data_IF_840348863367
#
_entry.id   IF_840348863367
#
_cell.length_a   1.000
_cell.length_b   1.000
_cell.length_c   1.000
_cell.angle_alpha   90.00
_cell.angle_beta   90.00
_cell.angle_gamma   90.00
#
_symmetry.space_group_name_H-M   'P 1'
#
loop_
_entity.id
_entity.type
_entity.pdbx_description
1 polymer ?
#
# COMPACT_ATOMS: atom_id res chain seq x y z
N UNK A 1 -14.28 -5.16 -36.37
CA UNK A 1 -12.67 -6.05 -36.52
C UNK A 1 -11.87 -5.73 -35.04
N UNK A 2 -11.62 -6.66 -34.46
CA UNK A 2 -10.63 -6.81 -33.96
C UNK A 2 -9.38 -6.24 -33.87
N UNK A 3 -8.47 -5.39 -33.40
CA UNK A 3 -6.88 -4.91 -33.49
C UNK A 3 -6.03 -5.52 -32.31
N UNK A 4 -5.81 -6.70 -32.82
CA UNK A 4 -4.37 -7.34 -31.97
C UNK A 4 -3.43 -6.90 -31.58
N UNK A 5 -3.78 -6.45 -29.90
CA UNK A 5 -2.69 -5.75 -29.74
C UNK A 5 -1.94 -6.78 -29.41
N UNK A 6 -0.12 -6.74 -29.81
CA UNK A 6 0.65 -7.68 -29.43
C UNK A 6 1.32 -7.94 -28.38
N UNK A 7 1.17 -9.10 -27.92
CA UNK A 7 1.88 -9.44 -26.26
C UNK A 7 2.86 -8.79 -25.65
N UNK A 8 3.80 -8.19 -26.48
CA UNK A 8 4.82 -7.22 -25.53
C UNK A 8 4.44 -5.99 -25.02
N UNK A 9 3.51 -5.27 -24.95
CA UNK A 9 2.96 -4.30 -24.22
C UNK A 9 2.94 -4.46 -22.89
N UNK A 10 2.65 -6.04 -22.37
CA UNK A 10 2.32 -5.84 -21.06
C UNK A 10 3.03 -5.47 -20.24
N UNK A 11 4.57 -4.90 -20.44
CA UNK A 11 5.39 -5.19 -19.24
C UNK A 11 6.54 -3.44 -19.25
N UNK A 12 5.81 -2.84 -19.18
CA UNK A 12 6.45 -1.44 -18.68
C UNK A 12 5.39 -0.74 -17.69
N UNK A 13 4.54 -1.92 -17.19
CA UNK A 13 3.72 -1.29 -15.94
C UNK A 13 4.23 -1.80 -14.30
N UNK A 14 5.04 -2.16 -14.05
CA UNK A 14 5.34 -2.69 -13.51
C UNK A 14 6.86 -2.30 -12.19
N UNK A 15 7.08 -1.39 -13.20
CA UNK A 15 8.02 -1.03 -11.85
C UNK A 15 8.24 0.75 -12.12
N UNK A 16 7.86 1.47 -11.04
CA UNK A 16 7.89 2.85 -10.41
C UNK A 16 7.91 4.01 -11.55
N UNK A 17 6.52 3.83 -12.01
CA UNK A 17 5.77 5.56 -12.37
C UNK A 17 4.50 5.78 -11.78
N UNK A 18 4.80 6.43 -10.67
CA UNK A 18 3.31 7.15 -10.47
C UNK A 18 2.43 7.55 -11.18
N UNK A 19 1.56 6.77 -11.97
CA UNK A 19 1.00 7.24 -13.19
C UNK A 19 0.19 8.27 -12.07
N UNK A 20 -0.14 9.90 -12.26
CA UNK A 20 -0.86 10.66 -11.71
C UNK A 20 -2.05 11.07 -12.43
N UNK A 21 -3.27 10.03 -12.05
CA UNK A 21 -4.81 10.18 -12.46
C UNK A 21 -5.19 11.56 -12.32
N UNK A 22 -5.46 12.32 -13.36
CA UNK A 22 -5.77 13.66 -12.64
C UNK A 22 -7.07 13.19 -12.02
N UNK A 23 -6.66 13.36 -10.43
CA UNK A 23 -7.66 13.21 -9.65
C UNK A 23 -7.52 12.60 -8.26
N UNK A 24 -6.30 12.36 -8.05
CA UNK A 24 -5.67 12.42 -6.21
C UNK A 24 -5.92 11.11 -5.81
N UNK A 25 -6.45 10.30 -6.82
CA UNK A 25 -6.20 8.71 -6.29
C UNK A 25 -5.33 8.12 -6.61
N UNK A 26 -4.73 7.78 -5.16
CA UNK A 26 -3.13 6.76 -5.35
C UNK A 26 -3.65 5.27 -5.01
N UNK A 27 -3.13 4.50 -5.67
CA UNK A 27 -3.34 3.14 -5.58
C UNK A 27 -3.11 2.60 -4.61
N UNK A 28 -4.71 1.98 -3.90
CA UNK A 28 -4.64 1.21 -2.62
C UNK A 28 -3.98 0.26 -2.62
N UNK A 29 -3.13 0.15 -1.23
CA UNK A 29 -2.57 -1.02 -0.85
C UNK A 29 -3.22 -2.50 0.30
N UNK A 30 -3.85 -2.32 -1.24
CA UNK A 30 -5.23 -3.58 -0.92
C UNK A 30 -3.98 -4.92 -0.07
N UNK A 31 -2.87 -5.31 -0.35
CA UNK A 31 -2.07 -5.89 0.51
C UNK A 31 -2.43 -6.00 1.90
N UNK A 32 -1.96 -5.06 2.10
CA UNK A 32 -1.76 -4.30 3.54
C UNK A 32 -2.97 -4.33 4.69
N UNK A 33 -4.31 -4.22 3.74
CA UNK A 33 -5.67 -4.18 3.96
C UNK A 33 -5.91 -5.49 4.40
N UNK A 34 -6.21 -6.69 3.13
CA UNK A 34 -6.11 -7.40 3.43
C UNK A 34 -5.49 -8.78 4.91
N UNK A 35 -4.14 -8.00 5.14
CA UNK A 35 -3.10 -8.78 5.85
C UNK A 35 -3.78 -8.02 7.37
N UNK A 36 -4.16 -6.89 7.29
CA UNK A 36 -5.29 -6.10 8.56
C UNK A 36 -6.37 -6.65 8.94
N UNK A 37 -7.13 -7.16 8.29
CA UNK A 37 -8.32 -7.87 7.80
C UNK A 37 -8.51 -9.33 8.39
N UNK A 38 -7.44 -10.01 7.53
CA UNK A 38 -7.46 -11.26 8.63
C UNK A 38 -6.72 -11.68 9.92
N UNK A 39 -6.54 -10.52 10.32
CA UNK A 39 -5.95 -10.38 11.85
C UNK A 39 -6.86 -9.85 12.58
N UNK A 40 -8.38 -9.45 12.52
CA UNK A 40 -9.24 -8.89 12.78
C UNK A 40 -8.69 -7.27 13.20
N UNK A 41 -8.07 -7.11 12.80
CA UNK A 41 -7.59 -5.30 13.37
C UNK A 41 -8.25 -4.43 12.91
N UNK A 42 -8.44 -3.11 13.43
CA UNK A 42 -9.29 -1.92 13.14
C UNK A 42 -8.04 -0.91 12.32
N UNK A 43 -7.96 -0.04 12.03
CA UNK A 43 -7.16 0.79 11.53
C UNK A 43 -6.96 1.37 12.68
N UNK A 44 -7.37 1.85 13.40
CA UNK A 44 -7.38 2.53 14.81
C UNK A 44 -6.56 1.92 15.76
N UNK A 45 -6.31 0.62 15.64
CA UNK A 45 -5.75 -0.60 16.65
C UNK A 45 -4.46 -0.46 15.88
N UNK A 46 -4.28 -0.40 14.84
CA UNK A 46 -3.03 -0.51 14.16
C UNK A 46 -2.19 0.94 14.42
N UNK A 47 -3.18 2.20 14.35
CA UNK A 47 -2.87 3.38 14.49
C UNK A 47 -1.90 3.68 15.78
N UNK A 48 -2.70 3.34 16.98
CA UNK A 48 -2.48 3.12 18.42
C UNK A 48 -1.31 2.55 19.02
N UNK A 49 -1.05 1.53 17.87
CA UNK A 49 -0.10 0.02 18.39
C UNK A 49 1.42 0.84 17.48
N UNK A 50 1.24 1.59 16.76
CA UNK A 50 2.51 2.18 15.93
C UNK A 50 2.59 3.35 16.47
N UNK A 51 1.61 4.37 17.03
CA UNK A 51 2.13 5.11 17.64
C UNK A 51 1.89 6.56 16.55
N UNK A 52 0.76 6.43 15.78
CA UNK A 52 0.73 6.81 14.79
C UNK A 52 -0.94 7.69 14.70
N UNK A 53 -1.49 8.95 13.97
CA UNK A 53 -2.79 8.89 13.95
C UNK A 53 -3.68 7.82 13.31
N UNK A 54 -5.27 8.40 13.22
CA UNK A 54 -5.58 7.11 12.26
C UNK A 54 -5.65 7.64 10.82
N UNK A 55 -5.45 8.83 10.75
CA UNK A 55 -5.51 9.24 9.63
C UNK A 55 -3.74 9.08 8.52
N UNK A 56 -3.14 9.07 9.27
CA UNK A 56 -1.77 8.92 8.77
C UNK A 56 -1.90 7.36 8.85
N UNK A 57 -2.52 6.03 9.52
CA UNK A 57 -2.33 4.95 8.68
C UNK A 57 -3.29 4.23 7.77
N UNK A 58 -4.73 5.42 7.62
CA UNK A 58 -4.94 5.53 6.62
C UNK A 58 -4.57 6.31 5.13
N UNK A 59 -3.87 6.82 5.41
CA UNK A 59 -2.65 7.35 3.99
C UNK A 59 -2.32 6.66 3.71
N UNK A 60 -1.43 5.70 4.39
CA UNK A 60 -0.62 4.65 4.08
C UNK A 60 -1.29 3.44 3.46
N UNK A 61 -2.41 3.09 4.00
CA UNK A 61 -3.08 1.79 3.31
C UNK A 61 -4.04 2.71 1.71
N UNK A 62 -4.52 4.10 1.50
CA UNK A 62 -4.92 4.55 0.78
C UNK A 62 -3.72 4.67 -0.63
N UNK A 63 -1.91 4.28 -0.04
CA UNK A 63 -1.05 4.83 -0.91
C UNK A 63 -0.63 6.38 -0.99
N UNK A 64 -1.30 7.56 -0.53
CA UNK A 64 -1.30 8.53 -0.05
C UNK A 64 0.25 8.91 0.28
N UNK A 65 0.37 8.23 1.23
CA UNK A 65 2.17 8.37 2.33
C UNK A 65 2.87 7.02 1.89
N UNK A 66 4.04 7.06 1.77
CA UNK A 66 5.04 6.18 2.16
C UNK A 66 5.13 6.39 3.87
N UNK A 67 5.18 5.48 4.87
CA UNK A 67 5.54 5.10 5.89
C UNK A 67 6.98 5.71 6.08
N UNK A 68 7.71 6.25 6.91
CA UNK A 68 8.88 6.28 7.13
C UNK A 68 9.85 4.77 7.81
N UNK A 69 10.83 4.35 7.79
CA UNK A 69 11.20 3.44 7.51
C UNK A 69 11.51 2.75 9.12
N UNK A 70 10.97 3.28 10.15
CA UNK A 70 10.59 2.81 11.33
C UNK A 70 9.38 2.79 11.47
N UNK A 71 8.25 3.49 11.07
CA UNK A 71 7.03 3.26 11.10
C UNK A 71 6.71 1.89 9.75
N UNK A 72 7.28 1.86 9.04
CA UNK A 72 7.53 0.36 8.18
C UNK A 72 7.43 -0.43 8.87
N UNK A 73 8.60 -0.82 9.50
CA UNK A 73 9.48 -1.57 10.71
C UNK A 73 8.05 -2.18 11.85
N UNK A 74 7.17 -1.17 12.52
CA UNK A 74 6.30 -1.35 13.60
C UNK A 74 5.24 -1.78 12.98
N UNK A 75 4.77 -1.27 12.17
CA UNK A 75 3.72 -1.92 10.75
C UNK A 75 3.62 -3.32 11.01
N UNK A 76 5.14 -3.36 10.02
CA UNK A 76 5.42 -5.38 10.02
C UNK A 76 5.22 -5.80 11.08
N UNK A 77 5.92 -5.37 12.43
CA UNK A 77 5.23 -6.48 13.71
C UNK A 77 4.45 -6.64 14.02
N UNK A 78 3.61 -5.77 13.99
CA UNK A 78 1.98 -5.79 14.57
C UNK A 78 1.42 -6.54 13.72
N UNK A 79 1.84 -6.41 12.15
CA UNK A 79 0.96 -7.27 11.55
C UNK A 79 2.01 -8.87 10.83
N UNK A 80 2.80 -8.66 11.15
CA UNK A 80 3.88 -9.97 11.30
C UNK A 80 4.06 -10.01 9.28
N UNK A 81 4.69 -9.10 8.95
CA UNK A 81 4.99 -9.16 7.72
C UNK A 81 6.75 -8.57 7.66
N UNK A 82 7.29 -8.24 6.20
CA UNK A 82 8.64 -7.64 5.86
C UNK A 82 8.20 -6.21 5.81
N UNK A 83 8.88 -5.33 6.57
CA UNK A 83 8.82 -4.00 6.29
C UNK A 83 8.99 -3.50 5.04
N UNK A 84 10.43 -4.68 4.41
CA UNK A 84 11.06 -4.37 3.20
C UNK A 84 9.60 -4.09 1.98
N UNK A 85 8.56 -4.77 2.29
CA UNK A 85 7.24 -4.67 1.15
C UNK A 85 6.57 -3.65 0.87
N UNK A 86 7.05 -2.66 1.61
CA UNK A 86 6.95 -1.15 1.38
C UNK A 86 7.25 -0.19 0.27
N UNK A 87 8.67 -1.32 0.06
CA UNK A 87 9.70 -0.54 -1.46
C UNK A 87 10.01 -1.71 -2.48
N UNK A 88 8.95 -2.68 -2.80
CA UNK A 88 8.71 -3.50 -3.42
C UNK A 88 7.78 -2.41 -4.10
#
# INVERSE_FOLDING_TARGET
>A
MPFDIPPFLFLLNYTTKSFKIQGGDYLKREWLIKIRHGKGYSQQYIANKCGVTYQMYGCIENGKRRPSTELAKKIADVLNFSWTRFYE
#
